data_IF_342848099967
#
_entry.id   IF_342848099967
#
_cell.length_a   1.000
_cell.length_b   1.000
_cell.length_c   1.000
_cell.angle_alpha   90.00
_cell.angle_beta   90.00
_cell.angle_gamma   90.00
#
_symmetry.space_group_name_H-M   'P 1'
#
loop_
_entity.id
_entity.type
_entity.pdbx_description
1 polymer ?
#
# COMPACT_ATOMS: atom_id res chain seq x y z
N UNK A 1 11.11 -30.59 -4.33
CA UNK A 1 11.71 -29.44 -2.90
C UNK A 1 10.63 -28.47 -3.13
N UNK A 2 9.85 -27.98 -1.69
CA UNK A 2 9.10 -26.85 -1.84
C UNK A 2 9.68 -25.72 -1.06
N UNK A 3 9.54 -24.58 -1.34
CA UNK A 3 9.81 -23.60 -0.92
C UNK A 3 9.77 -22.05 -0.98
N UNK A 4 9.95 -21.45 0.02
CA UNK A 4 8.92 -19.77 -0.18
C UNK A 4 9.80 -18.93 0.05
N UNK A 5 10.38 -17.72 -0.67
CA UNK A 5 10.73 -16.23 -1.09
C UNK A 5 10.08 -15.22 -1.21
N UNK A 6 9.01 -14.86 0.03
CA UNK A 6 8.26 -13.61 -0.32
C UNK A 6 8.54 -12.79 0.99
N UNK A 7 8.36 -11.32 0.52
CA UNK A 7 8.24 -10.49 1.46
C UNK A 7 7.40 -9.22 1.51
N UNK A 8 6.85 -9.28 1.91
CA UNK A 8 5.31 -7.79 2.22
C UNK A 8 6.01 -6.71 3.00
N UNK A 9 6.15 -5.56 2.42
CA UNK A 9 6.39 -4.83 2.83
C UNK A 9 5.35 -3.01 2.93
N UNK A 10 5.09 -2.59 3.95
CA UNK A 10 4.37 -0.93 3.87
C UNK A 10 5.34 -0.13 4.79
N UNK A 11 5.95 1.09 3.82
CA UNK A 11 6.54 2.21 4.06
C UNK A 11 6.94 3.18 3.51
N UNK A 12 7.56 4.11 3.76
CA UNK A 12 7.79 5.22 3.48
C UNK A 12 9.13 5.05 2.58
N UNK A 13 8.95 6.10 1.25
CA UNK A 13 10.68 6.11 0.60
C UNK A 13 11.23 7.29 1.49
N UNK A 14 12.20 6.30 1.24
CA UNK A 14 13.72 7.61 2.02
C UNK A 14 13.91 9.06 1.37
N UNK A 15 14.44 8.38 0.12
CA UNK A 15 14.45 9.33 -1.36
C UNK A 15 13.87 9.24 -2.62
N UNK A 16 13.74 9.99 -3.31
CA UNK A 16 13.30 9.41 -4.88
C UNK A 16 13.73 8.66 -5.32
N UNK A 17 13.02 8.02 -5.86
CA UNK A 17 13.34 6.85 -7.28
C UNK A 17 14.69 6.65 -8.04
N UNK A 18 15.65 5.92 -7.92
CA UNK A 18 16.39 6.15 -9.12
C UNK A 18 15.79 5.25 -10.09
N UNK A 19 16.19 6.08 -11.54
CA UNK A 19 15.42 4.72 -12.38
C UNK A 19 16.57 5.19 -13.69
N UNK A 20 16.66 4.08 -14.05
CA UNK A 20 17.99 3.60 -15.04
C UNK A 20 17.59 2.40 -16.04
N UNK A 21 18.40 1.94 -17.29
CA UNK A 21 18.30 1.23 -17.80
C UNK A 21 19.69 0.51 -17.79
N UNK A 22 19.29 -1.04 -18.00
CA UNK A 22 20.64 -1.86 -18.01
C UNK A 22 21.08 -1.59 -19.61
N UNK A 23 22.24 -1.81 -19.91
CA UNK A 23 22.96 -1.82 -21.27
C UNK A 23 21.73 -2.90 -22.11
N UNK A 24 20.98 -3.70 -21.96
CA UNK A 24 19.94 -4.64 -22.73
C UNK A 24 18.72 -4.05 -22.65
N UNK A 25 18.90 -2.24 -22.31
CA UNK A 25 17.89 -1.27 -22.38
C UNK A 25 16.51 -1.50 -21.75
N UNK A 26 16.42 -2.84 -20.59
CA UNK A 26 15.55 -3.17 -19.35
C UNK A 26 15.97 -1.97 -18.24
N UNK A 27 14.71 -1.54 -18.46
CA UNK A 27 14.24 -0.52 -17.26
C UNK A 27 14.65 -0.77 -15.71
N UNK A 28 15.03 -0.28 -14.67
CA UNK A 28 15.23 -0.90 -13.37
C UNK A 28 15.07 0.99 -12.30
N UNK A 29 14.17 0.40 -11.13
CA UNK A 29 14.01 1.39 -10.42
C UNK A 29 14.90 1.05 -8.63
N UNK A 30 15.65 2.00 -8.49
CA UNK A 30 15.85 1.62 -6.90
C UNK A 30 15.52 2.44 -6.01
N UNK A 31 15.41 2.06 -5.05
CA UNK A 31 15.02 3.35 -3.70
C UNK A 31 15.14 2.35 -2.01
N UNK A 32 15.18 3.44 -1.54
CA UNK A 32 15.12 2.79 -0.26
C UNK A 32 13.34 3.37 0.53
N UNK A 33 13.45 1.69 1.36
CA UNK A 33 12.12 1.77 2.36
C UNK A 33 12.39 1.59 3.45
N UNK A 34 11.62 2.63 4.30
CA UNK A 34 11.96 2.83 5.84
C UNK A 34 10.70 2.18 6.27
N UNK A 35 10.73 0.92 6.82
CA UNK A 35 9.79 0.82 7.83
C UNK A 35 9.76 0.47 9.26
N UNK A 36 8.68 1.08 10.04
CA UNK A 36 9.04 1.49 11.13
C UNK A 36 8.00 1.18 12.44
N UNK A 37 8.32 0.10 13.55
CA UNK A 37 7.61 0.09 14.58
C UNK A 37 7.83 0.80 15.79
N UNK A 38 6.75 0.56 16.73
CA UNK A 38 7.39 1.38 17.83
C UNK A 38 6.95 0.06 18.84
N UNK A 39 7.69 0.36 19.81
CA UNK A 39 8.03 -1.24 21.18
C UNK A 39 8.26 -0.40 21.99
N UNK A 40 8.16 -1.02 23.28
CA UNK A 40 7.85 -0.45 24.61
C UNK A 40 9.36 -1.37 25.18
N UNK A 41 10.55 -0.31 25.83
CA UNK A 41 11.33 -1.70 26.47
C UNK A 41 11.09 -2.06 27.87
N UNK A 42 11.97 -2.55 28.15
CA UNK A 42 12.30 -3.36 29.40
C UNK A 42 11.66 -2.43 30.69
N UNK A 43 11.94 -1.29 30.45
CA UNK A 43 11.91 0.47 31.77
C UNK A 43 10.65 0.99 31.40
N UNK A 44 10.31 0.41 30.12
CA UNK A 44 8.59 0.74 29.88
C UNK A 44 8.50 1.92 29.06
N UNK A 45 9.91 2.24 28.17
CA UNK A 45 9.82 3.84 27.38
C UNK A 45 9.09 2.93 26.57
N UNK A 46 8.68 4.16 25.44
CA UNK A 46 8.63 3.93 24.00
C UNK A 46 9.77 4.25 23.43
N UNK A 47 10.00 3.00 22.47
CA UNK A 47 11.06 3.15 21.48
C UNK A 47 10.27 3.51 20.05
N UNK A 48 11.19 4.17 18.93
CA UNK A 48 10.95 3.46 17.78
C UNK A 48 12.20 3.06 16.93
N UNK A 49 11.85 1.93 16.26
CA UNK A 49 13.18 1.11 15.28
C UNK A 49 12.44 1.49 13.82
N UNK A 50 13.26 1.72 13.44
CA UNK A 50 13.48 2.07 11.78
C UNK A 50 14.32 1.48 11.08
N UNK A 51 13.68 0.44 9.93
CA UNK A 51 14.67 -0.42 9.41
C UNK A 51 14.26 0.11 7.92
N UNK A 52 15.56 0.07 7.20
CA UNK A 52 15.87 0.59 5.76
C UNK A 52 15.98 -0.82 4.61
N UNK A 53 15.18 -0.69 3.60
CA UNK A 53 15.19 -1.98 2.41
C UNK A 53 15.76 -1.30 1.80
N UNK A 54 16.61 -1.52 0.79
CA UNK A 54 16.84 -1.91 -0.65
C UNK A 54 15.74 -2.27 -1.27
N UNK A 55 15.24 -1.50 -2.05
CA UNK A 55 14.52 -1.87 -3.57
C UNK A 55 14.45 -2.10 -4.60
N UNK A 56 14.39 -3.03 -5.16
CA UNK A 56 14.57 -3.09 -6.80
C UNK A 56 13.27 -3.40 -7.35
N UNK A 57 13.13 -2.79 -8.68
CA UNK A 57 12.28 -3.05 -9.58
C UNK A 57 12.55 -3.07 -10.74
N UNK A 58 11.88 -3.83 -11.30
CA UNK A 58 12.47 -4.27 -13.03
C UNK A 58 11.35 -4.29 -13.69
N UNK A 59 11.53 -3.44 -15.21
CA UNK A 59 10.69 -3.82 -16.25
C UNK A 59 9.17 -2.36 -16.12
N UNK A 60 8.27 -2.66 -16.82
CA UNK A 60 7.71 -1.90 -16.86
C UNK A 60 6.99 -1.15 -15.40
N UNK A 61 7.00 -2.29 -14.20
CA UNK A 61 6.68 -2.07 -12.73
C UNK A 61 8.05 -0.48 -12.55
N UNK A 62 9.07 -0.78 -12.86
CA UNK A 62 10.39 -0.06 -12.77
C UNK A 62 9.83 1.18 -13.38
N UNK A 63 9.02 1.49 -14.19
CA UNK A 63 8.09 2.77 -14.78
C UNK A 63 7.31 3.55 -14.32
N UNK A 64 6.72 2.64 -13.79
CA UNK A 64 5.68 3.33 -12.73
C UNK A 64 6.02 3.88 -11.55
N UNK A 65 6.65 2.34 -11.09
CA UNK A 65 7.47 3.57 -9.69
C UNK A 65 8.50 4.72 -9.88
N UNK A 66 9.03 4.77 -11.09
CA UNK A 66 9.71 5.90 -11.29
C UNK A 66 8.65 7.18 -11.55
N UNK A 67 7.24 7.08 -12.03
CA UNK A 67 6.50 7.75 -12.34
C UNK A 67 5.67 8.43 -11.22
N UNK A 68 5.28 7.64 -10.47
CA UNK A 68 4.74 8.08 -9.30
C UNK A 68 4.96 7.91 -7.77
N UNK A 69 6.41 7.44 -7.85
CA UNK A 69 6.67 7.18 -6.48
C UNK A 69 7.67 8.74 -5.91
N UNK A 70 7.87 8.97 -4.87
CA UNK A 70 8.70 9.81 -4.41
C UNK A 70 9.04 10.26 -3.00
N UNK A 71 10.02 10.56 -2.58
CA UNK A 71 10.58 11.11 -1.29
C UNK A 71 9.25 10.54 -0.18
N UNK A 72 8.84 10.41 1.10
CA UNK A 72 8.20 10.23 2.12
C UNK A 72 7.00 9.94 1.35
N UNK A 73 6.76 9.01 0.55
CA UNK A 73 5.40 8.52 0.02
C UNK A 73 5.20 7.27 0.96
N UNK A 74 4.09 6.57 1.14
CA UNK A 74 3.46 5.43 1.24
C UNK A 74 3.64 4.73 -0.04
N UNK A 75 4.18 2.93 0.52
CA UNK A 75 3.84 2.40 -1.07
C UNK A 75 3.64 0.99 0.13
N UNK A 76 2.87 -0.01 -0.63
CA UNK A 76 2.88 -1.56 -0.57
C UNK A 76 4.08 -2.27 -1.35
N UNK A 77 4.40 -2.87 -1.01
CA UNK A 77 5.19 -3.61 -1.66
C UNK A 77 5.15 -5.47 -1.57
N UNK A 78 5.01 -6.15 -2.83
CA UNK A 78 5.41 -7.38 -2.12
C UNK A 78 6.90 -7.89 -3.56
N UNK A 79 7.51 -9.03 -2.76
CA UNK A 79 8.58 -9.08 -3.64
C UNK A 79 9.16 -10.61 -3.04
N UNK A 80 10.37 -10.22 -3.61
CA UNK A 80 11.52 -11.95 -2.40
C UNK A 80 12.63 -10.68 -1.97
N UNK A 81 13.29 -11.80 -1.37
CA UNK A 81 14.63 -11.48 -0.83
C UNK A 81 15.76 -12.16 -1.76
N UNK A 82 16.50 -11.08 -2.27
CA UNK A 82 17.78 -11.37 -3.36
C UNK A 82 19.19 -10.81 -2.29
N UNK A 83 20.34 -11.42 -2.85
CA UNK A 83 21.46 -11.39 -1.95
C UNK A 83 22.47 -11.20 -3.27
N UNK A 84 23.29 -10.17 -2.99
CA UNK A 84 24.08 -10.12 -4.40
C UNK A 84 25.69 -9.63 -3.77
N UNK A 85 26.58 -10.41 -3.86
CA UNK A 85 27.95 -10.06 -3.71
C UNK A 85 28.75 -9.27 -4.59
N UNK A 86 29.61 -8.21 -4.56
CA UNK A 86 30.37 -7.46 -4.58
C UNK A 86 31.80 -7.57 -4.57
N UNK A 87 32.44 -6.62 -4.89
CA UNK A 87 34.28 -6.51 -4.57
C UNK A 87 34.24 -5.52 -4.66
N UNK A 88 34.45 -4.37 -3.58
CA UNK A 88 35.12 -2.85 -3.18
C UNK A 88 36.40 -3.21 -4.13
N UNK A 89 36.42 -1.54 -4.32
CA UNK A 89 38.07 -1.12 -4.65
C UNK A 89 39.24 -1.97 -4.04
N UNK A 90 39.19 -2.16 -3.10
CA UNK A 90 40.02 -2.49 -2.27
C UNK A 90 40.02 -4.47 -2.14
N UNK A 91 39.70 -5.42 -2.65
CA UNK A 91 39.35 -6.57 -2.88
C UNK A 91 38.35 -7.30 -2.29
N UNK A 92 37.39 -6.53 -1.46
CA UNK A 92 36.73 -6.92 -0.10
C UNK A 92 35.07 -7.65 -0.93
N UNK A 93 35.13 -8.65 -0.23
CA UNK A 93 33.99 -8.98 -0.87
C UNK A 93 32.50 -8.46 0.04
N UNK A 94 31.71 -7.79 0.09
CA UNK A 94 30.80 -6.86 0.32
C UNK A 94 29.70 -7.96 0.00
N UNK A 95 28.78 -8.31 1.04
CA UNK A 95 27.25 -8.64 0.35
C UNK A 95 26.19 -7.62 0.83
N UNK A 96 25.36 -7.36 -0.01
CA UNK A 96 24.33 -6.57 -0.28
C UNK A 96 23.01 -7.08 -0.73
N UNK A 97 22.04 -6.93 0.34
CA UNK A 97 20.83 -7.57 0.31
C UNK A 97 19.48 -6.73 -0.21
N UNK A 98 18.68 -6.95 -1.16
CA UNK A 98 17.98 -6.61 -1.79
C UNK A 98 15.98 -7.20 -2.34
N UNK A 99 15.43 -6.06 -2.08
CA UNK A 99 14.05 -6.85 -2.44
C UNK A 99 13.83 -6.45 -3.25
N UNK A 100 13.17 -7.52 -4.10
CA UNK A 100 13.02 -7.64 -5.88
C UNK A 100 11.41 -8.17 -6.12
N UNK A 101 10.97 -6.26 -5.98
CA UNK A 101 9.70 -6.25 -6.34
C UNK A 101 8.66 -7.29 -7.57
N UNK A 102 8.08 -7.79 -7.44
CA UNK A 102 6.61 -8.47 -7.82
C UNK A 102 5.66 -8.14 -8.02
N UNK A 103 5.15 -6.89 -7.07
CA UNK A 103 4.11 -6.16 -7.00
C UNK A 103 4.14 -4.82 -6.07
N UNK A 104 2.91 -4.14 -6.36
CA UNK A 104 3.54 -3.07 -5.95
C UNK A 104 2.31 -2.01 -5.83
N UNK A 105 1.55 -1.89 -4.80
CA UNK A 105 0.24 -0.72 -4.42
C UNK A 105 0.86 0.77 -3.90
N UNK A 106 0.13 1.50 -4.72
CA UNK A 106 0.92 2.87 -4.39
C UNK A 106 -0.56 3.29 -3.25
N UNK A 107 -0.03 3.70 -1.93
CA UNK A 107 -0.63 4.17 -0.96
C UNK A 107 -0.69 5.95 -0.96
N UNK A 108 -1.47 6.47 -0.08
CA UNK A 108 -2.17 7.56 0.00
C UNK A 108 -3.28 8.49 -0.61
N UNK A 109 -3.87 9.65 0.33
CA UNK A 109 -5.09 10.16 -0.32
C UNK A 109 -4.63 10.90 -1.06
N UNK A 110 -6.23 10.90 -2.21
CA UNK A 110 -6.20 11.36 -3.09
C UNK A 110 -6.16 12.72 -3.62
N UNK A 111 -5.53 13.76 -2.13
CA UNK A 111 -5.31 15.17 -2.68
C UNK A 111 -4.12 15.48 -2.94
N UNK A 112 -2.83 14.70 -3.08
CA UNK A 112 -1.78 15.28 -3.69
C UNK A 112 -1.81 14.89 -4.89
N UNK A 113 -2.60 14.50 -5.62
CA UNK A 113 -2.87 14.46 -6.85
C UNK A 113 -3.64 15.53 -8.07
N UNK A 114 -3.23 16.59 -7.16
CA UNK A 114 -3.84 17.62 -8.01
C UNK A 114 -2.17 17.70 -9.20
N UNK A 115 -3.17 17.09 -10.34
CA UNK A 115 -2.12 17.40 -11.96
C UNK A 115 -2.63 16.54 -12.66
N UNK A 116 -3.85 15.77 -12.90
CA UNK A 116 -4.17 15.02 -13.88
C UNK A 116 -5.45 14.74 -14.05
N UNK A 117 -6.09 15.83 -15.09
CA UNK A 117 -7.30 15.27 -15.69
C UNK A 117 -7.79 14.24 -15.82
N UNK A 118 -8.57 13.57 -14.99
CA UNK A 118 -9.31 11.96 -15.31
C UNK A 118 -10.42 12.27 -16.05
N UNK A 119 -10.18 12.65 -17.02
CA UNK A 119 -11.45 12.49 -18.22
C UNK A 119 -11.67 11.10 -18.48
N UNK A 120 -12.08 10.46 -17.57
CA UNK A 120 -12.85 9.34 -17.71
C UNK A 120 -13.94 9.05 -16.97
N UNK A 121 -14.85 8.96 -18.00
CA UNK A 121 -16.58 9.18 -17.61
C UNK A 121 -16.57 7.85 -16.67
N UNK A 122 -17.81 8.17 -15.39
CA UNK A 122 -18.07 6.86 -14.56
C UNK A 122 -17.94 5.91 -15.49
N UNK A 123 -18.63 4.11 -15.10
CA UNK A 123 -18.96 3.78 -15.69
C UNK A 123 -20.92 3.73 -15.70
N UNK A 124 -21.48 3.47 -16.79
CA UNK A 124 -23.10 4.16 -16.52
C UNK A 124 -23.80 2.74 -16.09
N UNK A 125 -24.36 2.74 -14.90
CA UNK A 125 -25.12 1.42 -14.44
C UNK A 125 -26.04 1.12 -14.84
N UNK A 126 -26.71 -0.01 -15.61
CA UNK A 126 -27.69 0.16 -16.47
C UNK A 126 -29.04 0.32 -15.53
N UNK A 127 -30.38 1.36 -15.96
CA UNK A 127 -30.75 1.84 -14.83
C UNK A 127 -32.16 0.41 -15.06
N UNK A 128 -32.20 0.13 -14.39
CA UNK A 128 -33.47 -1.06 -13.80
C UNK A 128 -34.94 -0.61 -13.90
N UNK A 129 -35.40 -0.46 -14.93
CA UNK A 129 -36.74 0.36 -14.71
C UNK A 129 -37.52 -0.76 -13.84
N UNK A 130 -37.61 -0.46 -12.70
CA UNK A 130 -38.97 -0.68 -12.26
C UNK A 130 -39.86 -0.40 -11.31
N UNK A 131 -41.11 -0.51 -12.86
CA UNK A 131 -42.21 0.29 -12.07
C UNK A 131 -42.75 -0.41 -11.08
N UNK A 132 -43.24 0.84 -9.77
CA UNK A 132 -44.11 0.47 -8.83
C UNK A 132 -44.74 1.37 -8.67
N UNK A 133 -46.54 1.01 -8.88
CA UNK A 133 -47.29 1.72 -8.78
C UNK A 133 -47.89 2.20 -6.45
N UNK A 134 -48.69 3.09 -6.63
CA UNK A 134 -47.87 3.97 -5.31
C UNK A 134 -49.54 2.67 -4.29
N UNK A 135 -49.07 2.71 -2.97
CA UNK A 135 -50.28 2.09 -2.76
C UNK A 135 -51.18 2.72 -1.47
N UNK A 136 -51.79 2.95 -1.14
CA UNK A 136 -52.82 4.30 -0.24
C UNK A 136 -52.87 3.67 1.41
N UNK A 137 -52.90 4.41 1.94
CA UNK A 137 -52.76 5.10 3.54
C UNK A 137 -53.48 3.56 4.30
N UNK A 138 -52.69 3.07 5.47
CA UNK A 138 -53.48 2.94 6.26
C UNK A 138 -53.60 3.45 7.36
N UNK A 139 -54.44 3.66 9.04
CA UNK A 139 -54.41 4.90 9.69
C UNK A 139 -53.38 4.14 11.01
N UNK A 140 -53.14 4.97 11.89
CA UNK A 140 -52.30 5.10 13.28
C UNK A 140 -53.52 4.17 14.00
N UNK A 141 -52.82 3.00 14.96
CA UNK A 141 -52.96 2.00 15.66
C UNK A 141 -53.10 3.05 17.69
N UNK A 142 -53.87 3.29 18.29
CA UNK A 142 -53.54 3.58 19.06
C UNK A 142 -52.79 2.69 20.27
N UNK A 143 -51.58 3.23 20.77
CA UNK A 143 -51.11 3.02 21.97
C UNK A 143 -52.42 3.15 23.32
N UNK A 144 -51.62 1.52 23.92
CA UNK A 144 -52.90 1.57 25.18
C UNK A 144 -51.86 0.68 26.46
N UNK A 145 -51.18 1.60 26.85
CA UNK A 145 -50.18 0.92 28.26
C UNK A 145 -51.23 0.30 28.98
N UNK A 146 -50.42 -1.04 29.58
CA UNK A 146 -51.00 -1.66 30.64
C UNK A 146 -50.24 -1.08 31.90
N UNK A 147 -50.40 -0.89 33.73
CA UNK A 147 -50.47 -0.42 34.08
C UNK A 147 -49.47 -0.99 35.24
N UNK A 148 -48.31 -0.52 35.83
CA UNK A 148 -47.58 -1.30 36.73
C UNK A 148 -48.82 -1.69 38.10
N UNK A 149 -48.51 -2.85 38.47
CA UNK A 149 -48.33 -3.33 40.01
C UNK A 149 -47.69 -4.08 40.22
N UNK A 150 -47.15 -3.73 41.59
CA UNK A 150 -46.29 -4.26 41.65
C UNK A 150 -46.83 -5.47 43.56
N UNK A 151 -46.67 -6.24 44.06
CA UNK A 151 -46.66 -6.89 44.87
C UNK A 151 -45.55 -6.65 46.08
N UNK A 152 -45.85 -6.56 47.30
CA UNK A 152 -45.58 -6.57 48.51
C UNK A 152 -44.47 -8.17 48.50
#
# INVERSE_FOLDING_TARGET
MASVNKVILIGNLGKDPVVDQTPSGTPRCRFSLATSENFTDREGKKQERTEWHNILIWGKLAEVAGQYLRKGRPVYLEGRIAYRSYEDQEGNKKNFTEIVVTSMQLLGSRSDQSGYDSDVPPPEEPLSSATSAPRRGAPPRKQKEPGIELPE
#
